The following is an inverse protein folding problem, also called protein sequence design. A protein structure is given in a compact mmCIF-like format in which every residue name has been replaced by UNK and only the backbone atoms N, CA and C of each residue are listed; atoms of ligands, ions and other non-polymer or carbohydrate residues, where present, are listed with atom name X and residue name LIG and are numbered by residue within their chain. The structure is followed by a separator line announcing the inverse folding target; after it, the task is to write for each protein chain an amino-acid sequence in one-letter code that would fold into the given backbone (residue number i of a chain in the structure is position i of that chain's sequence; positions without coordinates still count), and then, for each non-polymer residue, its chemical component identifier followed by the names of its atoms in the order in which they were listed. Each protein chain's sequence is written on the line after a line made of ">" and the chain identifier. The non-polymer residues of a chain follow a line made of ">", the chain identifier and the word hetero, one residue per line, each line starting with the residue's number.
data_IF_630462035172
#
_entry.id   IF_630462035172
#
_cell.length_a   1.000
_cell.length_b   1.000
_cell.length_c   1.000
_cell.angle_alpha   90.00
_cell.angle_beta   90.00
_cell.angle_gamma   90.00
#
_symmetry.space_group_name_H-M   'P 1'
#
loop_
_entity.id
_entity.type
_entity.pdbx_description
1 polymer ?
#
# COMPACT_ATOMS: atom_id res chain seq x y z
N UNK A 1 14.21 5.48 -1.70
CA UNK A 1 13.10 4.68 -0.88
C UNK A 1 11.93 4.78 -2.25
N UNK A 2 11.59 3.72 -2.93
CA UNK A 2 10.38 4.28 -3.34
C UNK A 2 8.76 3.96 -2.19
N UNK A 3 7.63 3.80 -2.59
CA UNK A 3 6.64 4.06 -1.62
C UNK A 3 6.52 2.47 -1.27
N UNK A 4 6.61 1.88 -2.47
CA UNK A 4 6.30 0.14 -2.38
C UNK A 4 7.37 -0.48 -1.68
N UNK A 5 8.55 -0.27 -1.70
CA UNK A 5 9.79 -0.30 -1.03
C UNK A 5 9.46 -0.35 0.55
N UNK A 6 8.91 0.55 1.34
CA UNK A 6 8.10 1.47 2.53
C UNK A 6 7.13 0.39 2.96
N UNK A 7 6.48 -0.04 1.85
CA UNK A 7 4.97 -0.58 2.25
C UNK A 7 5.28 -2.40 2.36
N UNK A 8 6.26 -2.99 1.47
CA UNK A 8 6.68 -3.67 2.07
C UNK A 8 7.27 -4.17 3.37
N UNK A 9 8.58 -3.28 3.42
CA UNK A 9 9.23 -3.19 5.06
C UNK A 9 8.28 -3.38 5.88
N UNK A 10 7.95 -2.55 6.02
CA UNK A 10 6.34 -2.46 7.35
C UNK A 10 5.59 -3.56 7.06
N UNK A 11 4.81 -4.28 6.08
CA UNK A 11 4.49 -5.37 5.65
C UNK A 11 5.31 -6.61 6.63
N UNK A 12 6.48 -6.27 6.20
CA UNK A 12 7.40 -7.75 6.94
C UNK A 12 7.65 -7.37 8.29
N UNK A 13 7.73 -6.63 8.60
CA UNK A 13 8.22 -5.96 10.08
C UNK A 13 6.71 -6.30 11.18
N UNK A 14 5.53 -6.13 10.48
CA UNK A 14 4.39 -6.32 11.02
C UNK A 14 4.77 -8.14 11.74
N UNK A 15 4.22 -8.66 10.27
CA UNK A 15 4.67 -10.11 10.45
C UNK A 15 5.41 -10.55 11.50
N UNK A 16 6.81 -10.36 11.26
CA UNK A 16 7.71 -10.85 12.34
C UNK A 16 7.27 -10.35 14.09
N UNK A 17 6.70 -9.26 14.28
CA UNK A 17 6.38 -8.24 15.17
C UNK A 17 4.74 -9.75 15.72
N UNK A 18 4.21 -9.94 14.86
CA UNK A 18 2.64 -10.79 15.34
C UNK A 18 3.18 -12.06 15.64
N UNK A 19 4.13 -12.49 14.77
CA UNK A 19 4.60 -14.04 15.22
C UNK A 19 5.88 -14.00 16.49
N UNK A 20 6.59 -13.00 16.84
CA UNK A 20 7.10 -12.88 18.64
C UNK A 20 5.56 -13.19 19.42
N UNK A 21 4.90 -12.29 19.22
CA UNK A 21 4.13 -11.52 20.28
C UNK A 21 3.05 -12.77 20.52
N UNK A 22 2.90 -13.41 19.20
CA UNK A 22 1.65 -14.95 18.93
C UNK A 22 2.14 -16.39 18.88
N UNK A 23 3.32 -16.42 19.24
CA UNK A 23 4.51 -17.55 19.40
C UNK A 23 4.09 -18.29 17.69
N UNK A 24 3.68 -18.32 16.73
CA UNK A 24 3.24 -19.03 15.95
C UNK A 24 3.62 -18.46 14.84
N UNK A 25 4.21 -19.25 13.75
CA UNK A 25 5.20 -18.76 12.39
C UNK A 25 3.95 -18.14 11.29
N UNK A 26 4.06 -17.42 10.63
CA UNK A 26 3.25 -17.30 9.06
C UNK A 26 3.60 -17.82 8.19
N UNK A 27 3.22 -19.22 7.61
CA UNK A 27 3.38 -19.57 6.21
C UNK A 27 4.39 -18.62 5.65
N UNK A 28 4.84 -19.00 4.76
CA UNK A 28 5.95 -18.39 3.65
C UNK A 28 4.90 -17.98 2.91
N UNK A 29 3.80 -18.92 2.41
CA UNK A 29 3.03 -18.36 1.01
C UNK A 29 1.79 -17.40 1.44
N UNK A 30 1.18 -17.36 2.73
CA UNK A 30 0.47 -16.39 3.61
C UNK A 30 1.42 -15.18 3.20
N UNK A 31 3.03 -14.89 3.73
CA UNK A 31 3.20 -13.66 3.46
C UNK A 31 3.60 -13.45 2.31
N UNK A 32 3.63 -13.71 1.39
CA UNK A 32 3.85 -13.36 0.34
C UNK A 32 2.47 -12.80 -0.53
N UNK A 33 1.52 -13.73 -0.09
CA UNK A 33 0.00 -13.07 -0.57
C UNK A 33 -0.54 -11.83 0.52
N UNK A 34 0.42 -11.49 1.45
CA UNK A 34 -0.27 -10.41 2.37
C UNK A 34 0.86 -8.97 1.68
N UNK A 35 1.99 -9.37 1.21
CA UNK A 35 3.09 -8.47 0.49
C UNK A 35 2.16 -7.98 -0.69
N UNK A 36 1.39 -8.97 -1.57
CA UNK A 36 0.98 -8.65 -2.82
C UNK A 36 -0.21 -8.39 -2.52
N UNK A 37 -1.07 -8.57 -1.74
CA UNK A 37 -2.37 -7.65 -1.59
C UNK A 37 -1.63 -6.01 -0.83
N UNK A 38 -0.86 -6.06 0.07
CA UNK A 38 -0.49 -4.53 0.71
C UNK A 38 -0.31 -3.85 -0.87
N UNK A 39 0.44 -4.27 -1.76
CA UNK A 39 1.62 -3.82 -3.09
C UNK A 39 0.19 -3.31 -4.14
N UNK A 40 -0.51 -4.04 -3.68
CA UNK A 40 -1.94 -3.44 -4.70
C UNK A 40 -3.06 -2.51 -4.37
N UNK A 41 -3.19 -2.64 -2.90
CA UNK A 41 -3.88 -1.36 -2.28
C UNK A 41 -3.05 -0.19 -2.25
N UNK A 42 -1.46 -0.12 -2.09
CA UNK A 42 -0.98 1.04 -2.19
C UNK A 42 -0.90 2.06 -3.92
N UNK A 43 -1.03 0.79 -4.48
CA UNK A 43 -1.32 1.54 -6.05
C UNK A 43 -2.51 2.20 -5.80
N UNK A 44 -4.01 1.34 -5.13
CA UNK A 44 -5.23 2.20 -5.39
C UNK A 44 -5.39 2.89 -4.67
N UNK A 45 -4.51 3.63 -3.41
CA UNK A 45 -4.50 4.74 -2.38
C UNK A 45 -3.70 5.32 -3.40
N UNK A 46 -2.56 5.39 -3.81
CA UNK A 46 -2.19 6.44 -5.08
C UNK A 46 -2.76 7.10 -5.89
N UNK A 47 -3.53 5.95 -6.46
CA UNK A 47 -4.44 6.06 -7.85
C UNK A 47 -5.29 7.29 -7.26
N UNK A 48 -6.30 6.78 -6.00
CA UNK A 48 -7.10 7.89 -5.74
C UNK A 48 -6.87 9.12 -5.19
N UNK A 49 -5.17 8.83 -4.25
CA UNK A 49 -5.17 10.20 -3.93
C UNK A 49 -4.59 11.33 -5.05
N UNK A 50 -4.08 10.98 -6.28
CA UNK A 50 -3.98 11.64 -6.91
C UNK A 50 -5.16 12.31 -8.01
N UNK A 51 -5.81 10.93 -8.12
CA UNK A 51 -7.10 11.63 -8.95
C UNK A 51 -8.21 12.72 -8.00
N UNK A 52 -7.78 12.42 -7.15
CA UNK A 52 -8.31 13.81 -5.81
C UNK A 52 -7.57 14.68 -5.77
N UNK A 53 -6.41 15.11 -6.08
CA UNK A 53 -5.79 16.08 -6.13
C UNK A 53 -5.80 17.14 -8.03
N UNK A 54 -6.04 16.31 -8.58
CA UNK A 54 -6.66 16.89 -9.94
C UNK A 54 -7.73 17.20 -10.41
N UNK A 55 -8.18 18.39 -9.46
CA UNK A 55 -9.37 19.16 -9.80
C UNK A 55 -9.09 19.91 -10.96
N UNK A 56 -10.59 20.00 -11.74
CA UNK A 56 -10.12 20.38 -13.35
C UNK A 56 -10.01 21.94 -14.01
N UNK A 57 -8.41 21.57 -15.12
CA UNK A 57 -8.00 22.63 -15.37
C UNK A 57 -9.15 23.07 -16.11
N UNK A 58 -9.45 24.42 -15.74
CA UNK A 58 -10.40 25.64 -16.49
C UNK A 58 -11.18 25.57 -17.35
N UNK A 59 -12.80 25.41 -16.43
CA UNK A 59 -13.42 25.64 -17.64
C UNK A 59 -13.38 27.34 -18.36
N UNK A 60 -13.25 27.60 -19.62
CA UNK A 60 -13.45 28.35 -20.45
C UNK A 60 -14.37 29.36 -19.92
N UNK A 61 -14.25 30.73 -19.23
CA UNK A 61 -14.70 31.77 -19.64
C UNK A 61 -15.18 32.08 -21.25
N UNK A 62 -16.48 32.03 -21.33
CA UNK A 62 -16.92 32.06 -22.75
C UNK A 62 -18.13 33.80 -22.09
N UNK A 63 -17.57 35.04 -23.09
CA UNK A 63 -18.59 35.94 -22.60
C UNK A 63 -19.95 35.94 -23.05
#
# INVERSE_FOLDING_TARGET
>A
MKVHDFAWQVAERTMELLEQNQHYKVADNHRREIHATILKEVDEIIRKATESGSAPKGGKHKK
#
